data_IF_292488688323
#
_entry.id   IF_292488688323
#
_cell.length_a   1.000
_cell.length_b   1.000
_cell.length_c   1.000
_cell.angle_alpha   90.00
_cell.angle_beta   90.00
_cell.angle_gamma   90.00
#
_symmetry.space_group_name_H-M   'P 1'
#
loop_
_entity.id
_entity.type
_entity.pdbx_description
1 polymer ?
#
# COMPACT_ATOMS: atom_id res chain seq x y z
N UNK A 1 10.00 -1.61 5.94
CA UNK A 1 9.74 -1.24 7.42
C UNK A 1 8.30 0.06 7.29
N UNK A 2 8.14 -0.25 8.84
CA UNK A 2 6.90 0.76 8.02
C UNK A 2 7.48 2.57 8.56
N UNK A 3 7.05 3.18 7.46
CA UNK A 3 7.89 5.02 8.06
C UNK A 3 6.58 5.93 8.30
N UNK A 4 5.30 6.00 8.08
CA UNK A 4 4.10 6.36 8.44
C UNK A 4 2.85 5.55 8.20
N UNK A 5 2.18 6.16 9.20
CA UNK A 5 0.96 5.65 9.10
C UNK A 5 0.15 7.21 9.90
N UNK A 6 -1.04 7.59 9.32
CA UNK A 6 -2.29 8.18 9.07
C UNK A 6 -3.20 8.00 8.99
N UNK A 7 -4.43 8.30 10.21
CA UNK A 7 -5.85 8.57 10.33
C UNK A 7 -6.19 9.32 9.36
N UNK A 8 -7.32 8.79 8.37
CA UNK A 8 -7.90 9.48 7.61
C UNK A 8 -9.68 9.39 7.95
N UNK A 9 -10.36 10.28 6.91
CA UNK A 9 -11.96 9.99 6.63
C UNK A 9 -11.58 10.16 5.23
N UNK A 10 -12.46 9.19 4.74
CA UNK A 10 -12.21 9.11 2.88
C UNK A 10 -13.24 9.71 2.75
N UNK A 11 -13.02 11.03 1.75
CA UNK A 11 -14.84 11.70 0.83
C UNK A 11 -15.15 10.21 -0.28
N UNK A 12 -15.87 10.83 -0.70
CA UNK A 12 -16.53 9.96 -1.93
C UNK A 12 -15.95 9.20 -2.93
N UNK A 13 -14.98 9.98 -3.27
CA UNK A 13 -14.33 9.41 -4.14
C UNK A 13 -12.67 9.10 -3.97
N UNK A 14 -12.27 9.11 -2.39
CA UNK A 14 -10.73 8.76 -2.42
C UNK A 14 -11.33 7.15 -1.48
N UNK A 15 -9.93 6.43 -1.32
CA UNK A 15 -9.95 5.19 -0.78
C UNK A 15 -10.41 5.24 0.20
N UNK A 16 -10.79 3.96 0.55
CA UNK A 16 -11.21 3.83 2.67
C UNK A 16 -9.70 3.65 3.33
N UNK A 17 -8.51 3.01 1.91
CA UNK A 17 -7.24 2.20 2.56
C UNK A 17 -6.29 2.93 1.63
N UNK A 18 -5.39 3.41 1.65
CA UNK A 18 -4.51 3.82 0.71
C UNK A 18 -3.07 3.34 1.46
N UNK A 19 -2.11 2.39 0.44
CA UNK A 19 -1.14 2.59 0.70
C UNK A 19 0.18 2.51 -0.31
N UNK A 20 0.98 3.13 -0.11
CA UNK A 20 2.68 3.08 -0.82
C UNK A 20 3.27 1.96 -0.09
N UNK A 21 3.88 1.36 -1.03
CA UNK A 21 5.26 0.57 -1.16
C UNK A 21 6.19 1.34 -1.58
N UNK A 22 7.39 1.49 -1.27
CA UNK A 22 8.18 2.41 -1.85
C UNK A 22 9.63 1.39 -1.85
N UNK A 23 10.12 1.11 -3.03
CA UNK A 23 11.01 0.65 -3.66
C UNK A 23 12.33 0.89 -3.55
N UNK A 24 13.39 0.55 -3.02
CA UNK A 24 14.51 1.31 -2.75
C UNK A 24 15.55 0.29 -3.39
N UNK A 25 16.51 0.79 -3.43
CA UNK A 25 17.65 0.04 -3.54
C UNK A 25 18.82 0.25 -2.40
N UNK A 26 20.02 -0.49 -2.63
CA UNK A 26 21.09 -0.89 -1.16
C UNK A 26 20.93 0.75 -0.88
N UNK A 27 21.66 1.73 -1.51
CA UNK A 27 21.91 2.81 -1.69
C UNK A 27 20.77 3.91 -0.53
N UNK A 28 19.13 3.46 -0.55
CA UNK A 28 18.80 4.24 0.39
C UNK A 28 17.74 4.60 -1.08
N UNK A 29 18.33 4.89 -1.80
CA UNK A 29 17.14 5.78 -3.30
C UNK A 29 16.08 5.13 -3.47
N UNK A 30 14.99 5.56 -3.51
CA UNK A 30 13.72 5.09 -3.90
C UNK A 30 14.17 5.40 -5.64
N UNK A 31 13.25 4.41 -6.30
CA UNK A 31 13.50 3.75 -8.09
C UNK A 31 12.12 3.94 -8.55
N UNK A 32 10.85 3.43 -7.60
CA UNK A 32 9.46 2.89 -7.79
C UNK A 32 8.40 2.93 -6.52
N UNK A 33 7.32 2.53 -6.89
CA UNK A 33 6.46 2.55 -5.88
C UNK A 33 5.21 2.08 -6.26
N UNK A 34 4.41 1.36 -5.65
CA UNK A 34 3.56 0.75 -5.45
C UNK A 34 2.34 1.64 -4.74
N UNK A 35 1.41 1.86 -5.49
CA UNK A 35 0.25 2.74 -4.72
C UNK A 35 -0.95 1.86 -4.99
N UNK A 36 -1.22 1.21 -3.55
CA UNK A 36 -2.29 0.38 -3.80
C UNK A 36 -3.58 0.70 -3.10
N UNK A 37 -4.58 0.92 -3.37
CA UNK A 37 -6.05 1.56 -3.35
C UNK A 37 -7.25 0.72 -2.94
N UNK A 38 -7.44 0.60 -1.90
CA UNK A 38 -8.83 0.14 -1.08
C UNK A 38 -10.04 0.86 -1.02
N UNK A 39 -11.25 0.85 -2.12
CA UNK A 39 -12.51 0.83 -2.28
C UNK A 39 -13.80 -0.47 -1.76
N UNK A 40 -14.76 0.26 -1.73
CA UNK A 40 -15.77 -0.12 -0.74
C UNK A 40 -15.89 -1.69 -1.35
N UNK A 41 -15.41 -2.02 -2.52
CA UNK A 41 -15.32 -3.67 -3.36
C UNK A 41 -14.69 -3.69 -4.00
N UNK A 42 -13.81 -2.62 -4.71
CA UNK A 42 -12.41 -3.03 -5.32
C UNK A 42 -11.01 -2.45 -4.74
N UNK A 43 -10.01 -3.09 -5.18
CA UNK A 43 -8.81 -2.66 -5.22
C UNK A 43 -7.63 -2.49 -6.53
N UNK A 44 -7.11 -1.07 -6.36
CA UNK A 44 -6.49 -1.08 -7.49
C UNK A 44 -5.38 -0.59 -7.11
N UNK A 45 -3.93 -1.25 -7.95
CA UNK A 45 -2.67 -1.05 -7.35
C UNK A 45 -1.99 -0.58 -8.47
N UNK A 46 -1.50 0.36 -8.74
CA UNK A 46 -0.56 1.43 -9.44
C UNK A 46 0.90 1.48 -9.45
N UNK A 47 1.49 0.82 -10.48
CA UNK A 47 2.90 1.00 -10.28
C UNK A 47 3.41 2.28 -10.61
N UNK A 48 4.53 3.15 -10.14
CA UNK A 48 4.97 4.26 -10.58
C UNK A 48 6.53 3.77 -10.14
N UNK A 49 7.87 4.26 -11.67
CA UNK A 49 9.13 4.47 -11.37
C UNK A 49 9.68 5.72 -11.61
N UNK A 50 11.18 5.99 -11.47
CA UNK A 50 11.34 7.17 -12.11
C UNK A 50 11.92 7.68 -12.91
N UNK A 51 10.80 7.08 -14.13
CA UNK A 51 11.64 7.65 -15.47
C UNK A 51 10.28 8.69 -15.48
N UNK A 52 9.41 9.30 -15.26
CA UNK A 52 8.16 10.08 -15.01
C UNK A 52 7.64 9.27 -16.51
N UNK A 53 6.82 8.34 -16.66
CA UNK A 53 6.05 7.66 -17.70
C UNK A 53 4.42 7.94 -17.07
N UNK A 54 4.56 8.16 -15.99
CA UNK A 54 3.28 8.22 -15.19
C UNK A 54 2.72 6.66 -14.83
N UNK A 55 1.78 6.58 -13.98
CA UNK A 55 1.72 5.42 -13.01
C UNK A 55 1.14 4.26 -14.41
N UNK A 56 1.28 2.98 -14.22
CA UNK A 56 0.86 1.88 -14.83
C UNK A 56 -0.24 1.11 -13.98
N UNK A 57 -1.40 0.48 -14.23
CA UNK A 57 -2.48 -0.69 -13.35
C UNK A 57 -1.39 -2.08 -13.82
N UNK A 58 -1.24 -2.00 -11.96
CA UNK A 58 -1.04 -3.48 -11.75
C UNK A 58 -1.54 -4.32 -11.69
N UNK A 59 -2.49 -4.32 -10.93
CA UNK A 59 -3.92 -5.05 -10.76
C UNK A 59 -4.82 -4.32 -10.51
N UNK A 60 -6.46 -4.90 -10.67
CA UNK A 60 -7.61 -4.61 -10.48
C UNK A 60 -8.07 -5.65 -9.87
N UNK A 61 -8.61 -5.50 -8.81
CA UNK A 61 -9.15 -6.95 -7.79
C UNK A 61 -10.81 -6.27 -7.36
N UNK A 62 -11.70 -7.33 -7.18
CA UNK A 62 -13.05 -7.26 -6.66
C UNK A 62 -12.53 -7.95 -5.25
N UNK A 63 -12.61 -7.27 -3.65
CA UNK A 63 -12.17 -7.54 -2.85
C UNK A 63 -12.45 -6.86 -1.73
N UNK A 64 -12.23 -7.16 -0.27
CA UNK A 64 -11.77 -6.35 0.73
C UNK A 64 -10.68 -6.80 1.34
N UNK A 65 -10.43 -5.69 2.78
CA UNK A 65 -8.82 -6.24 3.07
C UNK A 65 -8.20 -6.81 2.93
N UNK A 66 -8.62 -8.23 3.24
CA UNK A 66 -7.78 -9.44 3.60
C UNK A 66 -7.20 -9.35 1.67
N UNK A 67 -7.85 -9.34 0.46
CA UNK A 67 -7.19 -9.41 -0.54
C UNK A 67 -6.38 -7.85 -0.60
N UNK A 68 -6.64 -6.85 0.03
CA UNK A 68 -5.44 -5.62 0.03
C UNK A 68 -4.12 -6.09 0.65
N UNK A 69 -4.21 -7.06 2.06
CA UNK A 69 -3.13 -6.99 2.71
C UNK A 69 -2.50 -8.32 1.76
N UNK A 70 -2.93 -9.60 1.06
CA UNK A 70 -2.60 -10.12 0.07
C UNK A 70 -1.70 -9.50 -0.62
N UNK A 71 -1.91 -7.94 -1.27
CA UNK A 71 -1.63 -7.52 -2.69
C UNK A 71 -0.75 -6.51 -2.18
N UNK A 72 -0.07 -6.54 -0.68
CA UNK A 72 0.84 -5.36 -0.30
C UNK A 72 1.96 -6.77 0.46
N UNK A 73 1.38 -7.65 1.06
CA UNK A 73 2.32 -8.83 0.86
C UNK A 73 3.02 -9.48 -0.57
N UNK A 74 2.17 -9.38 -1.25
CA UNK A 74 2.86 -9.65 -3.00
C UNK A 74 4.02 -8.64 -3.29
N UNK A 75 3.66 -7.96 -2.67
CA UNK A 75 4.33 -6.41 -3.42
C UNK A 75 5.63 -5.47 -2.54
N UNK A 76 5.11 -5.77 -1.04
CA UNK A 76 6.39 -5.59 0.07
C UNK A 76 7.78 -6.79 0.19
N UNK A 77 8.94 -6.42 0.71
CA UNK A 77 9.77 -6.66 1.02
C UNK A 77 10.21 -5.97 2.59
N UNK A 78 10.03 -6.65 3.27
CA UNK A 78 10.48 -6.07 4.55
C UNK A 78 11.68 -5.04 5.27
N UNK A 79 12.76 -6.16 4.12
CA UNK A 79 13.95 -5.82 4.55
C UNK A 79 14.47 -4.41 3.97
N UNK A 80 14.37 -4.29 2.51
CA UNK A 80 14.09 -2.93 1.44
C UNK A 80 12.98 -1.69 1.73
N UNK A 81 12.20 -2.14 1.68
CA UNK A 81 11.26 -1.59 1.21
C UNK A 81 10.71 -0.60 1.97
N UNK A 82 9.80 0.55 2.04
CA UNK A 82 9.37 1.20 2.79
C UNK A 82 8.11 1.67 2.91
N UNK A 83 7.04 1.49 3.67
CA UNK A 83 5.50 1.74 3.89
C UNK A 83 5.08 2.42 4.34
N UNK A 84 3.88 3.26 3.52
CA UNK A 84 3.26 4.22 4.29
C UNK A 84 1.93 3.85 3.91
N UNK A 85 0.91 4.41 4.97
CA UNK A 85 -0.56 4.08 5.23
C UNK A 85 -1.24 5.31 5.42
N UNK A 86 -2.37 5.16 5.01
CA UNK A 86 -3.34 6.62 4.91
C UNK A 86 -4.76 5.68 5.14
N UNK A 87 -5.81 5.80 6.01
CA UNK A 87 -6.91 5.30 6.06
C UNK A 87 -7.75 5.36 6.90
N UNK A 88 -9.03 4.87 6.75
CA UNK A 88 -9.95 5.00 8.13
C UNK A 88 -9.92 4.15 9.13
N UNK A 89 -9.32 4.36 10.66
CA UNK A 89 -8.57 3.77 11.70
C UNK A 89 -9.24 2.19 11.51
N UNK A 90 -10.20 2.14 11.37
CA UNK A 90 -10.83 0.43 11.53
C UNK A 90 -9.95 -0.14 9.99
N UNK A 91 -9.40 -0.17 9.22
CA UNK A 91 -8.62 -0.76 8.06
C UNK A 91 -7.10 -0.38 8.41
N UNK A 92 -6.76 0.35 8.94
CA UNK A 92 -5.15 0.80 9.41
C UNK A 92 -5.12 -0.55 10.06
N UNK A 93 -5.41 -0.20 11.27
CA UNK A 93 -5.70 -1.00 12.62
C UNK A 93 -6.13 -2.70 12.29
N UNK A 94 -6.46 -2.48 11.19
CA UNK A 94 -6.87 -4.33 10.38
C UNK A 94 -5.10 -4.74 9.77
N UNK A 95 -4.80 -3.64 8.59
CA UNK A 95 -3.62 -3.99 8.29
C UNK A 95 -2.02 -4.32 9.42
N UNK A 96 -2.68 -3.09 9.99
CA UNK A 96 -1.21 -3.14 11.07
C UNK A 96 -0.93 -4.34 12.34
N UNK A 97 -2.15 -4.88 12.56
CA UNK A 97 -2.59 -5.95 13.13
C UNK A 97 -1.73 -7.40 12.21
N UNK A 98 -1.88 -7.28 11.02
CA UNK A 98 -2.16 -8.43 10.04
C UNK A 98 -0.15 -8.38 9.72
N UNK A 99 0.38 -6.81 9.46
CA UNK A 99 1.54 -6.85 8.90
C UNK A 99 2.43 -7.27 10.16
N UNK A 100 2.21 -6.69 11.58
CA UNK A 100 2.61 -6.87 13.19
C UNK A 100 3.04 -8.68 13.04
N UNK A 101 1.71 -9.61 12.61
CA UNK A 101 2.09 -10.87 12.86
C UNK A 101 3.33 -11.35 11.85
N UNK A 102 3.29 -10.77 11.00
CA UNK A 102 4.31 -11.45 9.97
C UNK A 102 5.73 -11.15 10.14
N UNK A 103 6.12 -9.96 11.05
CA UNK A 103 6.97 -9.10 11.08
C UNK A 103 8.45 -9.95 12.94
N UNK A 104 7.08 -10.91 13.40
CA UNK A 104 7.37 -11.79 14.81
C UNK A 104 8.26 -13.04 14.59
#
# INVERSE_FOLDING_TARGET
MIKHVEYTRHSLTEPMLLTYIYKKVEDGKIVSAFRIMLYKDTIISVFEDDSLQGGEISDVIRGNIKCFINLIKKYYDENTDDLVIYGEQRYVDELLEEISNVVS
#
